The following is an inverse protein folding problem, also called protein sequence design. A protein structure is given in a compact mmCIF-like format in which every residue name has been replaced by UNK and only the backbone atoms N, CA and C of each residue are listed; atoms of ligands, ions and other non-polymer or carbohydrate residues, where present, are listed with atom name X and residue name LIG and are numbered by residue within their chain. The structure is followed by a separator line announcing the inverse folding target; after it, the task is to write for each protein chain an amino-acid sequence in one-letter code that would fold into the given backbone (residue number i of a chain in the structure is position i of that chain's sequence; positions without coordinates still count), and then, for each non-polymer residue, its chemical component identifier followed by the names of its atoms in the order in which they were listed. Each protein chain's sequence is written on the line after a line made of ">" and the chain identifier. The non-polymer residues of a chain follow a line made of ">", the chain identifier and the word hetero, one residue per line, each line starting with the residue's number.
data_IF_072679539564
#
_entry.id   IF_072679539564
#
_cell.length_a   1.000
_cell.length_b   1.000
_cell.length_c   1.000
_cell.angle_alpha   90.00
_cell.angle_beta   90.00
_cell.angle_gamma   90.00
#
_symmetry.space_group_name_H-M   'P 1'
#
loop_
_entity.id
_entity.type
_entity.pdbx_description
1 polymer ?
#
# COMPACT_ATOMS: atom_id res chain seq x y z
N UNK A 1 45.20 -11.03 -8.71
CA UNK A 1 44.57 -11.33 -7.99
C UNK A 1 44.29 -10.58 -7.14
N UNK A 2 43.44 -9.83 -6.90
CA UNK A 2 42.63 -9.09 -5.84
C UNK A 2 41.20 -8.78 -5.71
N UNK A 3 40.82 -9.49 -4.61
CA UNK A 3 39.45 -9.83 -4.35
C UNK A 3 38.83 -9.01 -3.66
N UNK A 4 38.28 -8.07 -4.71
CA UNK A 4 36.96 -7.05 -4.19
C UNK A 4 35.62 -8.07 -3.29
N UNK A 5 35.69 -7.85 -2.29
CA UNK A 5 34.89 -8.24 -0.80
C UNK A 5 34.61 -6.83 -0.98
N UNK A 6 33.29 -6.59 -1.39
CA UNK A 6 32.08 -5.04 -1.17
C UNK A 6 31.21 -6.16 -0.15
N UNK A 7 32.28 -5.38 0.99
CA UNK A 7 31.09 -5.87 1.85
C UNK A 7 30.27 -4.60 2.03
N UNK A 8 28.98 -4.84 1.98
CA UNK A 8 27.86 -3.46 2.18
C UNK A 8 27.42 -3.73 3.27
N UNK A 9 28.46 -2.94 4.28
CA UNK A 9 28.20 -2.71 5.58
C UNK A 9 26.89 -1.83 5.66
N UNK A 10 25.57 -2.27 5.88
CA UNK A 10 24.25 -1.85 6.29
C UNK A 10 24.69 -1.81 7.94
N UNK A 11 25.11 -0.50 8.46
CA UNK A 11 24.64 0.10 9.93
C UNK A 11 23.45 -0.30 10.17
N UNK A 12 22.96 -1.23 10.68
CA UNK A 12 21.30 -1.39 11.23
C UNK A 12 21.62 -1.08 12.59
N UNK A 13 21.43 -0.10 12.95
CA UNK A 13 21.33 0.17 14.34
C UNK A 13 19.72 0.92 14.64
N UNK A 14 18.76 -0.33 14.66
CA UNK A 14 17.50 -0.44 15.71
C UNK A 14 16.75 -1.87 15.34
N UNK A 15 16.97 -2.72 16.24
CA UNK A 15 16.54 -4.09 16.20
C UNK A 15 14.89 -3.75 16.83
N UNK A 16 14.36 -3.32 16.02
CA UNK A 16 12.71 -3.48 15.90
C UNK A 16 12.64 -4.88 15.73
N UNK A 17 12.64 -5.82 17.29
CA UNK A 17 13.01 -7.28 17.22
C UNK A 17 11.56 -7.83 16.64
N UNK A 18 11.21 -8.70 15.82
CA UNK A 18 9.83 -9.24 14.89
C UNK A 18 9.05 -9.77 16.28
N UNK A 19 9.50 -9.57 17.29
CA UNK A 19 8.75 -10.20 18.67
C UNK A 19 8.11 -8.89 19.38
N UNK A 20 8.56 -7.70 19.06
CA UNK A 20 7.89 -6.24 19.60
C UNK A 20 6.91 -6.10 18.27
N UNK A 21 7.18 -6.54 16.97
CA UNK A 21 5.85 -6.29 16.23
C UNK A 21 4.86 -6.93 15.96
N UNK A 22 4.67 -8.11 16.87
CA UNK A 22 4.30 -9.68 17.43
C UNK A 22 3.27 -9.00 18.27
N UNK A 23 4.12 -8.61 19.13
CA UNK A 23 3.23 -7.77 20.40
C UNK A 23 2.51 -6.43 20.17
N UNK A 24 2.75 -5.47 19.42
CA UNK A 24 2.35 -4.02 18.85
C UNK A 24 0.76 -4.45 18.14
N UNK A 25 1.16 -5.42 17.20
CA UNK A 25 -0.05 -6.20 16.04
C UNK A 25 -0.63 -7.11 17.23
N UNK A 26 -0.54 -7.48 18.03
CA UNK A 26 -2.41 -8.39 18.87
C UNK A 26 -2.73 -7.24 19.28
N UNK A 27 -2.19 -6.06 19.70
CA UNK A 27 -2.80 -4.21 20.30
C UNK A 27 -3.53 -3.95 19.47
N UNK A 28 -3.25 -4.28 18.08
CA UNK A 28 -4.51 -3.17 17.11
C UNK A 28 -6.05 -4.21 17.12
N UNK A 29 -6.48 -3.05 17.61
CA UNK A 29 -8.18 -3.19 17.83
C UNK A 29 -8.72 -2.63 16.57
N UNK A 30 -10.33 -3.18 15.73
CA UNK A 30 -10.82 -2.66 14.92
C UNK A 30 -11.08 -1.23 14.82
N UNK A 31 -10.78 -0.47 14.31
CA UNK A 31 -11.29 0.57 14.43
C UNK A 31 -12.80 1.05 15.07
N UNK A 32 -12.86 1.57 15.89
CA UNK A 32 -14.16 2.01 16.46
C UNK A 32 -15.18 2.03 15.32
N UNK A 33 -16.19 1.67 15.44
CA UNK A 33 -17.44 1.89 14.65
C UNK A 33 -18.08 3.23 14.92
N UNK A 34 -18.35 4.08 13.81
CA UNK A 34 -18.08 5.23 13.88
C UNK A 34 -19.13 5.28 14.48
N UNK A 35 -19.63 5.76 15.50
CA UNK A 35 -20.60 6.49 15.98
C UNK A 35 -21.14 7.80 15.44
N UNK A 36 -22.21 8.45 14.81
CA UNK A 36 -22.48 9.47 14.40
C UNK A 36 -21.97 10.70 15.48
N UNK A 37 -20.99 11.86 15.26
CA UNK A 37 -20.70 12.27 16.81
C UNK A 37 -22.20 13.70 16.55
N UNK A 38 -22.71 14.13 17.13
CA UNK A 38 -23.24 15.56 16.99
C UNK A 38 -22.57 16.65 16.14
N UNK A 39 -23.73 17.16 15.91
CA UNK A 39 -23.90 18.13 14.61
C UNK A 39 -22.92 19.26 15.83
N UNK A 40 -21.35 19.35 15.28
CA UNK A 40 -20.93 20.66 15.54
C UNK A 40 -21.16 21.46 14.00
N UNK A 41 -21.53 23.02 14.56
CA UNK A 41 -21.82 23.56 13.40
C UNK A 41 -20.27 24.09 12.95
N UNK A 42 -20.06 23.70 11.57
CA UNK A 42 -18.93 23.17 10.72
C UNK A 42 -19.44 24.50 9.49
N UNK A 43 -18.51 25.69 9.86
CA UNK A 43 -18.50 26.69 8.41
C UNK A 43 -18.18 25.60 7.16
N UNK A 44 -19.79 25.42 6.50
CA UNK A 44 -19.94 24.75 5.20
C UNK A 44 -18.57 25.33 3.95
N UNK A 45 -18.09 24.69 3.88
CA UNK A 45 -16.92 24.69 2.93
C UNK A 45 -17.68 23.97 1.55
N UNK A 46 -17.54 24.93 0.94
CA UNK A 46 -17.90 24.43 -0.64
C UNK A 46 -16.99 23.38 -1.14
N UNK A 47 -17.34 22.16 -1.59
CA UNK A 47 -16.55 21.75 -2.00
C UNK A 47 -17.19 20.70 -3.27
N UNK A 48 -16.69 21.53 -4.28
CA UNK A 48 -17.44 20.71 -5.57
C UNK A 48 -16.88 19.55 -6.21
N UNK A 49 -17.25 19.30 -7.33
CA UNK A 49 -17.21 18.12 -8.05
C UNK A 49 -15.24 18.77 -9.16
N UNK A 50 -15.03 19.82 -9.50
CA UNK A 50 -14.41 20.07 -9.71
C UNK A 50 -12.93 20.15 -8.90
N UNK A 51 -12.77 20.75 -7.56
CA UNK A 51 -12.21 20.39 -6.46
C UNK A 51 -12.15 19.22 -6.05
N UNK A 52 -12.96 18.18 -5.84
CA UNK A 52 -12.75 16.58 -6.01
C UNK A 52 -12.55 15.96 -7.10
N UNK A 53 -11.82 16.74 -8.46
CA UNK A 53 -11.32 15.80 -9.48
C UNK A 53 -9.54 16.72 -9.10
N UNK A 54 -9.33 17.38 -8.84
CA UNK A 54 -8.35 18.42 -8.78
C UNK A 54 -7.68 17.32 -7.33
N UNK A 55 -8.23 17.50 -6.59
CA UNK A 55 -7.22 16.41 -5.15
C UNK A 55 -7.43 15.29 -5.43
N UNK A 56 -8.11 14.42 -6.17
CA UNK A 56 -8.08 13.08 -6.86
C UNK A 56 -6.42 12.99 -8.03
N UNK A 57 -6.31 13.86 -8.52
CA UNK A 57 -5.39 14.36 -9.57
C UNK A 57 -4.07 14.61 -8.87
N UNK A 58 -4.07 15.28 -7.35
CA UNK A 58 -3.31 15.28 -6.65
C UNK A 58 -2.51 14.28 -5.88
N UNK A 59 -3.74 13.13 -5.66
CA UNK A 59 -3.50 11.98 -5.15
C UNK A 59 -3.03 10.78 -6.16
N UNK A 60 -3.37 11.31 -7.07
CA UNK A 60 -2.74 10.17 -8.50
C UNK A 60 -1.37 10.99 -8.53
N UNK A 61 -0.72 11.98 -8.94
CA UNK A 61 0.51 12.37 -8.50
C UNK A 61 1.56 12.17 -7.38
N UNK A 62 1.09 12.11 -5.93
CA UNK A 62 1.83 11.79 -5.29
C UNK A 62 2.11 10.58 -5.05
N UNK A 63 0.81 9.51 -5.42
CA UNK A 63 1.44 8.16 -5.60
C UNK A 63 2.83 8.09 -7.06
N UNK A 64 2.39 8.28 -7.86
CA UNK A 64 3.33 8.10 -8.95
C UNK A 64 4.68 9.02 -8.78
N UNK A 65 5.06 9.99 -7.94
CA UNK A 65 5.98 10.47 -7.62
C UNK A 65 6.99 10.64 -6.07
N UNK A 66 6.49 9.29 -5.59
CA UNK A 66 7.51 8.91 -4.25
C UNK A 66 8.90 8.35 -5.06
N UNK A 67 9.31 8.19 -6.40
CA UNK A 67 10.44 7.78 -6.88
C UNK A 67 11.16 6.17 -6.88
N UNK A 68 11.94 6.48 -6.35
CA UNK A 68 13.06 5.21 -5.67
C UNK A 68 12.66 4.92 -4.47
N UNK A 69 12.25 3.94 -4.08
CA UNK A 69 12.41 3.64 -2.71
C UNK A 69 12.72 2.09 -2.02
N UNK A 70 13.30 1.95 -1.09
CA UNK A 70 12.99 0.87 -0.37
C UNK A 70 12.51 0.99 1.50
N UNK A 71 12.00 -0.17 1.90
CA UNK A 71 10.95 0.01 3.04
C UNK A 71 11.21 -1.59 3.72
N UNK A 72 11.23 -2.09 5.03
CA UNK A 72 11.22 -3.05 5.69
C UNK A 72 9.69 -2.71 5.81
N UNK A 73 9.10 -4.33 5.70
CA UNK A 73 7.53 -4.47 5.78
C UNK A 73 7.12 -5.34 6.78
N UNK A 74 6.75 -5.35 7.67
CA UNK A 74 5.92 -6.21 8.51
C UNK A 74 4.17 -6.26 8.44
N UNK A 75 3.70 -8.05 7.58
CA UNK A 75 2.64 -8.20 7.65
C UNK A 75 2.11 -9.06 8.48
N UNK A 76 0.85 -8.53 9.05
CA UNK A 76 0.10 -9.37 9.85
C UNK A 76 -1.11 -9.49 9.12
N UNK A 77 -1.08 -11.12 8.51
CA UNK A 77 -2.29 -11.35 8.03
C UNK A 77 -3.51 -12.32 9.15
N UNK A 78 -4.54 -11.85 9.17
CA UNK A 78 -5.64 -12.70 10.08
C UNK A 78 -6.66 -12.95 9.49
N UNK A 79 -6.72 -14.76 9.10
CA UNK A 79 -7.96 -15.22 8.84
C UNK A 79 -9.10 -15.94 9.94
N UNK A 80 -10.21 -15.54 9.48
CA UNK A 80 -11.25 -16.12 10.35
C UNK A 80 -10.77 -17.30 11.21
N UNK A 81 -11.07 -17.99 12.16
CA UNK A 81 -11.09 -18.93 12.78
C UNK A 81 -9.38 -19.56 12.23
N UNK A 82 -8.23 -18.70 12.43
CA UNK A 82 -7.01 -19.33 12.25
C UNK A 82 -6.05 -18.61 12.89
N UNK A 83 -5.05 -19.09 13.30
CA UNK A 83 -4.29 -18.33 14.46
C UNK A 83 -3.28 -17.15 12.75
N UNK A 84 -3.16 -16.13 13.66
CA UNK A 84 -2.51 -14.71 12.37
C UNK A 84 -1.38 -15.05 11.90
N UNK A 85 -0.63 -15.03 10.76
CA UNK A 85 0.22 -15.51 9.81
C UNK A 85 1.19 -14.30 10.43
N UNK A 86 2.60 -13.48 10.63
CA UNK A 86 3.67 -12.67 10.37
C UNK A 86 5.28 -13.25 9.39
N UNK A 87 5.00 -11.81 8.65
CA UNK A 87 5.48 -11.97 7.77
C UNK A 87 6.43 -10.87 7.85
N UNK A 88 7.68 -10.82 7.22
CA UNK A 88 8.58 -9.71 7.26
C UNK A 88 9.37 -9.74 5.20
N UNK A 89 9.39 -8.78 5.35
CA UNK A 89 9.78 -8.70 3.46
C UNK A 89 10.15 -7.33 3.24
N UNK A 90 11.42 -7.46 2.43
CA UNK A 90 12.28 -5.99 1.96
C UNK A 90 11.05 -5.62 0.93
N UNK A 91 10.61 -4.56 0.55
CA UNK A 91 10.09 -3.64 -0.25
C UNK A 91 11.17 -2.45 -1.06
N UNK A 92 11.30 -2.79 -2.79
CA UNK A 92 11.54 -1.81 -3.61
C UNK A 92 10.96 -1.70 -4.65
N UNK A 93 11.03 -0.39 -4.44
CA UNK A 93 9.80 0.16 -5.68
C UNK A 93 10.81 1.21 -6.63
N UNK A 94 10.25 1.48 -8.02
CA UNK A 94 10.76 2.86 -8.44
C UNK A 94 9.65 3.22 -9.34
N UNK A 95 8.59 3.96 -8.73
CA UNK A 95 7.27 4.28 -9.10
C UNK A 95 7.01 5.24 -10.67
N UNK A 96 8.58 6.19 -10.92
CA UNK A 96 8.30 6.50 -12.56
C UNK A 96 8.21 5.11 -13.35
N UNK A 97 8.89 4.07 -12.98
CA UNK A 97 8.97 3.22 -14.35
C UNK A 97 7.91 2.25 -13.76
N UNK A 98 7.11 1.98 -12.77
CA UNK A 98 5.92 1.08 -12.83
C UNK A 98 6.69 0.07 -12.50
N UNK A 99 7.89 0.13 -11.66
CA UNK A 99 8.27 -1.68 -10.90
C UNK A 99 8.07 -1.45 -9.39
N UNK A 100 8.18 -2.61 -8.82
CA UNK A 100 8.02 -3.11 -7.64
C UNK A 100 8.50 -4.33 -7.45
N UNK A 101 9.06 -4.87 -5.96
CA UNK A 101 9.39 -5.96 -5.78
C UNK A 101 9.26 -6.20 -4.30
N UNK A 102 8.68 -7.64 -3.90
CA UNK A 102 8.37 -7.57 -2.52
C UNK A 102 9.93 -9.01 -2.55
N UNK A 103 10.76 -9.28 -1.52
CA UNK A 103 11.49 -10.17 -0.89
C UNK A 103 11.21 -10.44 0.33
N UNK A 104 10.44 -11.38 0.63
CA UNK A 104 9.76 -12.47 2.14
C UNK A 104 11.72 -12.61 2.66
N UNK A 105 11.26 -12.12 4.06
CA UNK A 105 12.93 -12.69 4.83
C UNK A 105 12.54 -13.23 6.30
N UNK A 106 10.90 -13.59 6.48
CA UNK A 106 10.52 -13.73 7.72
C UNK A 106 8.89 -14.28 7.30
N UNK A 107 8.13 -15.78 7.81
CA UNK A 107 9.03 -16.61 8.78
C UNK A 107 10.53 -17.11 7.92
N UNK A 108 11.24 -18.51 8.45
CA UNK A 108 11.82 -19.55 7.38
C UNK A 108 11.29 -19.88 6.41
N UNK A 109 10.04 -20.04 6.37
CA UNK A 109 9.16 -21.28 5.70
C UNK A 109 9.05 -20.30 4.61
N UNK A 110 9.08 -18.59 3.95
CA UNK A 110 8.47 -17.90 3.45
C UNK A 110 10.08 -17.34 2.89
N UNK A 111 11.15 -17.39 3.51
CA UNK A 111 12.35 -16.81 3.12
C UNK A 111 12.63 -16.77 1.94
N UNK A 112 12.84 -15.79 1.35
CA UNK A 112 13.20 -15.73 -0.13
C UNK A 112 12.18 -15.88 -1.36
N UNK A 113 11.58 -16.94 -0.86
CA UNK A 113 10.21 -15.73 -1.86
C UNK A 113 9.92 -14.52 -2.31
N UNK A 114 9.28 -14.24 -3.33
CA UNK A 114 9.29 -12.70 -4.10
C UNK A 114 8.40 -12.76 -4.42
N UNK A 115 8.04 -11.66 -5.15
CA UNK A 115 6.98 -11.21 -5.99
C UNK A 115 8.03 -9.87 -6.76
N UNK A 116 8.26 -10.14 -8.46
CA UNK A 116 8.58 -8.78 -8.90
C UNK A 116 7.04 -8.18 -9.81
N UNK A 117 6.85 -7.09 -9.78
CA UNK A 117 6.54 -6.70 -11.07
C UNK A 117 7.11 -5.43 -11.97
N UNK A 118 6.91 -5.78 -12.99
CA UNK A 118 7.57 -5.01 -14.28
C UNK A 118 6.28 -4.30 -15.28
N UNK A 119 6.08 -3.25 -15.31
CA UNK A 119 4.73 -3.08 -15.23
C UNK A 119 4.05 -3.66 -15.27
N UNK A 120 2.74 -4.41 -16.63
CA UNK A 120 1.69 -5.36 -16.61
C UNK A 120 1.91 -6.60 -15.53
N UNK A 121 2.82 -7.05 -15.88
CA UNK A 121 3.74 -8.48 -15.15
C UNK A 121 3.78 -8.34 -13.78
N UNK A 122 2.98 -9.68 -12.96
CA UNK A 122 3.47 -9.11 -11.83
C UNK A 122 4.02 -10.87 -11.84
N UNK A 123 5.07 -11.41 -11.44
CA UNK A 123 5.67 -12.88 -11.44
C UNK A 123 5.77 -13.23 -10.05
N UNK A 124 5.83 -14.65 -9.41
CA UNK A 124 6.11 -14.97 -7.77
C UNK A 124 6.92 -16.09 -7.83
N UNK A 125 7.63 -15.50 -7.16
CA UNK A 125 9.30 -16.78 -7.42
C UNK A 125 9.03 -17.81 -5.67
N UNK A 126 9.62 -19.18 -6.55
CA UNK A 126 9.83 -19.46 -5.24
C UNK A 126 11.38 -20.38 -5.19
N UNK A 127 12.13 -19.82 -4.03
CA UNK A 127 13.38 -20.38 -4.08
C UNK A 127 13.33 -22.23 -4.05
N UNK A 128 12.54 -22.69 -3.11
CA UNK A 128 12.79 -24.23 -3.07
C UNK A 128 12.80 -24.83 -4.29
N UNK A 129 12.12 -24.56 -5.56
CA UNK A 129 11.75 -24.96 -6.96
C UNK A 129 12.25 -24.31 -7.54
N UNK A 130 13.01 -23.26 -7.25
CA UNK A 130 13.58 -22.36 -8.17
C UNK A 130 12.23 -21.42 -9.80
N UNK A 131 11.02 -22.15 -9.18
CA UNK A 131 10.42 -21.47 -10.28
C UNK A 131 9.90 -20.05 -10.31
N UNK A 132 9.36 -19.84 -11.46
CA UNK A 132 8.81 -18.82 -11.40
C UNK A 132 7.58 -18.99 -12.25
N UNK A 133 6.13 -18.15 -11.51
CA UNK A 133 5.52 -18.20 -11.86
C UNK A 133 4.16 -17.07 -11.96
N UNK A 134 3.70 -16.59 -13.22
CA UNK A 134 3.09 -15.24 -13.49
C UNK A 134 2.17 -15.24 -12.79
N UNK A 135 1.56 -14.54 -12.07
CA UNK A 135 0.09 -13.89 -11.46
C UNK A 135 -0.57 -13.10 -12.04
N UNK A 136 -2.04 -13.51 -12.15
CA UNK A 136 -2.88 -12.55 -12.26
C UNK A 136 -3.46 -11.02 -12.06
N UNK A 137 -4.45 -10.21 -12.04
CA UNK A 137 -4.29 -9.04 -11.08
C UNK A 137 -4.87 -8.77 -9.73
N UNK A 138 -5.84 -10.24 -9.77
CA UNK A 138 -6.64 -10.51 -9.02
C UNK A 138 -6.46 -11.11 -7.84
N UNK A 139 -4.95 -12.41 -8.54
CA UNK A 139 -4.58 -12.93 -6.91
C UNK A 139 -3.96 -12.24 -6.20
N UNK A 140 -4.54 -12.97 -5.01
CA UNK A 140 -3.45 -12.14 -3.43
C UNK A 140 -1.95 -12.43 -3.31
N UNK A 141 -1.48 -11.25 -2.82
CA UNK A 141 0.08 -11.29 -2.80
C UNK A 141 0.29 -12.27 -1.25
N UNK A 142 1.17 -12.92 -1.47
CA UNK A 142 1.86 -13.77 -0.06
C UNK A 142 0.51 -14.89 0.52
N UNK A 143 -0.90 -14.74 0.52
CA UNK A 143 -1.71 -15.12 1.36
C UNK A 143 -2.69 -13.88 1.58
N UNK A 144 -2.13 -12.62 1.79
CA UNK A 144 -2.46 -11.55 1.82
C UNK A 144 -4.03 -11.30 1.39
N UNK A 145 -4.66 -10.08 1.57
CA UNK A 145 -5.06 -9.51 1.37
C UNK A 145 -4.88 -8.10 0.49
N UNK A 146 -3.67 -8.13 0.12
CA UNK A 146 -3.32 -7.41 -0.27
C UNK A 146 -3.60 -7.80 -2.16
N UNK A 147 -3.85 -7.50 -3.35
CA UNK A 147 -3.65 -7.69 -4.80
C UNK A 147 -2.91 -6.38 -5.47
N UNK A 148 -2.26 -7.41 -6.50
CA UNK A 148 -1.74 -6.06 -7.64
C UNK A 148 -1.74 -4.80 -8.00
N UNK A 149 -3.22 -5.15 -7.98
CA UNK A 149 -4.01 -3.53 -8.25
C UNK A 149 -3.37 -2.31 -7.13
N UNK A 150 -3.11 -3.11 -5.85
CA UNK A 150 -2.92 -2.40 -4.67
C UNK A 150 -1.76 -0.97 -4.84
N UNK A 151 -0.61 -1.95 -5.60
CA UNK A 151 0.44 -1.25 -6.08
C UNK A 151 0.80 -1.32 -7.92
N UNK A 152 -0.27 -1.13 -8.36
CA UNK A 152 -0.86 -0.47 -9.42
C UNK A 152 -0.31 1.07 -9.50
N UNK A 153 0.04 1.76 -11.27
CA UNK A 153 -0.10 3.46 -10.57
C UNK A 153 -1.25 3.95 -10.61
N UNK A 154 -1.20 4.58 -9.34
CA UNK A 154 -2.88 5.53 -9.64
C UNK A 154 -3.03 6.25 -11.03
N UNK A 155 -4.20 5.74 -11.05
CA UNK A 155 -4.86 6.69 -12.39
C UNK A 155 -6.38 7.08 -11.85
N UNK A 156 -6.83 7.52 -10.95
CA UNK A 156 -8.04 7.72 -10.26
C UNK A 156 -8.81 8.80 -11.40
N UNK A 157 -8.41 10.31 -11.66
CA UNK A 157 -8.66 11.31 -11.97
C UNK A 157 -8.83 10.53 -13.45
N UNK A 158 -8.13 9.54 -13.97
CA UNK A 158 -8.05 9.31 -15.67
C UNK A 158 -9.27 8.43 -15.61
N UNK A 159 -9.49 7.53 -15.00
CA UNK A 159 -10.27 5.93 -14.80
C UNK A 159 -11.92 6.26 -14.33
N UNK A 160 -12.05 7.27 -13.41
CA UNK A 160 -12.88 7.79 -12.98
C UNK A 160 -13.68 8.84 -13.05
N UNK A 161 -15.40 8.71 -13.00
CA UNK A 161 -15.59 10.20 -12.66
C UNK A 161 -16.11 10.39 -11.28
N UNK A 162 -15.21 11.65 -11.12
CA UNK A 162 -15.29 11.98 -9.66
C UNK A 162 -16.24 13.14 -9.44
N UNK A 163 -17.19 12.67 -8.43
CA UNK A 163 -18.22 12.81 -7.45
C UNK A 163 -17.49 13.51 -5.87
N UNK A 164 -17.65 14.90 -5.83
CA UNK A 164 -17.90 15.52 -4.20
C UNK A 164 -19.24 14.74 -3.62
N UNK A 165 -18.66 14.26 -2.40
CA UNK A 165 -19.70 13.98 -1.04
C UNK A 165 -19.71 15.00 -0.07
N UNK A 166 -18.39 16.22 -0.21
CA UNK A 166 -18.84 17.25 0.57
C UNK A 166 -17.67 16.75 1.72
N UNK A 167 -17.93 17.21 3.34
CA UNK A 167 -16.93 17.24 4.11
C UNK A 167 -17.96 16.25 5.00
N UNK A 168 -16.54 15.64 5.77
CA UNK A 168 -17.04 14.51 6.96
C UNK A 168 -15.63 14.90 7.89
N UNK A 169 -16.09 13.85 9.20
CA UNK A 169 -15.09 13.51 10.22
C UNK A 169 -14.77 12.05 9.86
N UNK A 170 -13.63 11.55 10.18
CA UNK A 170 -12.92 10.83 10.36
C UNK A 170 -11.93 10.37 11.51
N UNK A 171 -12.72 10.08 12.56
CA UNK A 171 -11.80 9.99 14.20
C UNK A 171 -11.56 11.72 14.26
N UNK A 172 -10.26 11.97 14.55
CA UNK A 172 -10.05 13.37 14.58
C UNK A 172 -9.64 14.59 13.56
N UNK A 173 -10.05 14.06 12.26
CA UNK A 173 -9.51 13.87 10.72
C UNK A 173 -11.03 14.81 10.25
N UNK A 174 -10.43 15.77 10.08
CA UNK A 174 -11.58 16.24 9.01
C UNK A 174 -11.62 16.37 7.33
N UNK A 175 -12.49 15.42 6.76
CA UNK A 175 -12.03 15.09 5.59
C UNK A 175 -13.09 15.38 4.31
N UNK A 176 -12.38 15.64 3.37
CA UNK A 176 -13.04 15.64 1.95
C UNK A 176 -13.81 14.14 1.74
N UNK A 177 -14.96 13.99 1.45
CA UNK A 177 -15.38 12.41 0.73
C UNK A 177 -15.72 12.58 -0.42
N UNK A 178 -15.29 11.45 -1.24
CA UNK A 178 -15.37 11.72 -2.73
C UNK A 178 -16.07 10.34 -3.25
N UNK A 179 -16.53 10.29 -4.10
CA UNK A 179 -17.01 8.98 -4.55
C UNK A 179 -16.34 9.06 -6.03
N UNK A 180 -16.05 7.90 -6.40
CA UNK A 180 -15.34 7.20 -7.69
C UNK A 180 -16.46 6.35 -8.54
N UNK A 181 -16.74 6.95 -9.97
CA UNK A 181 -17.43 5.68 -10.53
C UNK A 181 -16.52 5.38 -12.12
N UNK A 182 -15.68 4.22 -12.07
CA UNK A 182 -15.24 3.91 -13.30
C UNK A 182 -16.10 4.28 -14.57
N UNK A 183 -15.01 4.79 -15.57
CA UNK A 183 -15.98 5.37 -16.66
C UNK A 183 -16.26 4.33 -17.69
N UNK A 184 -16.67 4.46 -18.51
CA UNK A 184 -17.03 3.33 -19.81
C UNK A 184 -15.99 3.12 -20.77
N UNK A 185 -15.88 1.82 -20.57
CA UNK A 185 -14.83 0.98 -21.46
C UNK A 185 -13.77 1.28 -20.82
N UNK A 186 -13.35 1.81 -19.26
CA UNK A 186 -11.97 1.57 -18.50
C UNK A 186 -12.08 0.23 -17.63
N UNK A 187 -10.81 -1.16 -17.37
CA UNK A 187 -10.91 -1.77 -16.96
C UNK A 187 -10.43 -1.44 -15.73
N UNK A 188 -10.77 -1.54 -14.65
CA UNK A 188 -10.56 -2.09 -13.17
C UNK A 188 -10.62 -2.48 -11.90
N UNK A 189 -10.29 -2.60 -10.97
CA UNK A 189 -10.32 -3.70 -10.03
C UNK A 189 -11.94 -3.91 -9.20
N UNK A 190 -11.79 -2.37 -9.24
CA UNK A 190 -13.16 -2.04 -8.47
C UNK A 190 -13.60 -0.89 -9.35
N UNK A 191 -15.10 -0.88 -9.54
CA UNK A 191 -15.81 -0.18 -10.21
C UNK A 191 -16.71 0.98 -10.30
N UNK A 192 -16.60 1.14 -8.15
CA UNK A 192 -16.98 2.01 -7.58
C UNK A 192 -15.62 2.44 -6.19
N UNK A 193 -15.72 3.58 -6.21
CA UNK A 193 -14.61 3.90 -4.88
C UNK A 193 -15.52 5.03 -3.91
N UNK A 194 -15.11 5.13 -2.52
CA UNK A 194 -15.54 5.79 -2.14
C UNK A 194 -14.07 6.13 -1.33
N UNK A 195 -13.21 7.82 -1.23
CA UNK A 195 -12.39 8.06 -0.38
C UNK A 195 -12.35 8.97 0.65
N UNK A 196 -11.85 8.75 1.64
CA UNK A 196 -12.16 10.06 2.69
C UNK A 196 -10.06 10.50 2.65
N UNK A 197 -10.44 11.89 2.11
CA UNK A 197 -8.75 12.65 2.27
C UNK A 197 -8.96 13.43 3.40
N UNK A 198 -7.88 13.77 4.18
CA UNK A 198 -7.78 14.92 5.08
C UNK A 198 -7.31 15.98 4.13
N UNK A 199 -8.25 16.78 5.50
CA UNK A 199 -8.44 18.34 4.48
C UNK A 199 -6.79 19.45 4.61
N UNK A 200 -6.33 19.14 5.37
CA UNK A 200 -4.77 19.73 5.57
C UNK A 200 -3.57 19.00 5.26
N UNK A 201 -3.30 17.65 4.86
CA UNK A 201 -2.32 17.09 4.47
C UNK A 201 -2.23 16.31 3.05
N UNK A 202 -3.79 16.57 2.47
CA UNK A 202 -4.37 16.00 1.56
C UNK A 202 -3.81 14.59 1.30
N UNK A 203 -3.69 13.72 2.29
CA UNK A 203 -3.82 12.16 1.85
C UNK A 203 -4.47 11.21 2.46
N UNK A 204 -5.17 10.43 1.60
CA UNK A 204 -6.11 9.24 1.56
C UNK A 204 -5.79 8.95 3.29
N UNK A 205 -6.79 8.87 3.71
CA UNK A 205 -7.09 8.13 5.13
C UNK A 205 -8.10 7.08 5.16
N UNK A 206 -8.93 6.57 4.60
CA UNK A 206 -9.61 5.47 3.94
C UNK A 206 -10.41 4.96 2.45
N UNK A 207 -10.43 4.04 2.53
CA UNK A 207 -11.05 3.50 1.17
C UNK A 207 -11.85 2.69 1.39
N UNK A 208 -12.71 2.95 0.69
CA UNK A 208 -14.13 1.40 0.73
C UNK A 208 -14.23 1.35 -1.27
N UNK A 209 -13.99 0.19 -1.78
CA UNK A 209 -14.00 -0.95 -2.90
C UNK A 209 -15.46 -1.46 -2.90
N UNK A 210 -15.66 -1.52 -3.60
CA UNK A 210 -17.41 -1.74 -3.63
C UNK A 210 -17.55 -2.06 -5.36
N UNK A 211 -18.33 -3.44 -5.52
CA UNK A 211 -18.69 -4.00 -7.06
C UNK A 211 -19.80 -3.22 -7.30
N UNK A 212 -20.35 -3.78 -9.10
CA UNK A 212 -21.01 -3.37 -9.80
C UNK A 212 -22.11 -2.91 -9.04
N UNK A 213 -22.47 -3.75 -8.46
CA UNK A 213 -24.01 -4.21 -7.35
C UNK A 213 -24.14 -3.15 -6.36
N UNK A 214 -23.47 -2.36 -6.39
CA UNK A 214 -22.91 -1.58 -5.40
C UNK A 214 -22.50 -2.22 -4.03
N UNK A 215 -22.16 -3.67 -3.55
CA UNK A 215 -21.66 -4.37 -2.71
C UNK A 215 -20.50 -4.08 -2.22
N UNK A 216 -20.09 -3.37 -0.90
CA UNK A 216 -18.82 -2.90 -0.15
C UNK A 216 -18.51 -4.52 -0.04
N UNK A 217 -16.86 -4.31 -0.61
CA UNK A 217 -15.62 -5.64 -0.98
C UNK A 217 -14.84 -5.58 -0.34
N UNK A 218 -14.36 -4.34 0.15
CA UNK A 218 -12.91 -4.33 0.77
C UNK A 218 -12.71 -2.59 1.42
N UNK A 219 -12.45 -2.94 2.69
CA UNK A 219 -12.11 -1.18 3.17
C UNK A 219 -10.86 -1.38 3.48
N UNK A 220 -9.84 -0.04 2.84
CA UNK A 220 -9.14 0.10 3.69
C UNK A 220 -8.71 1.38 4.40
N UNK A 221 -7.49 1.16 5.42
CA UNK A 221 -7.30 2.42 6.30
C UNK A 221 -5.67 2.89 5.76
N UNK A 222 -5.34 4.29 6.38
CA UNK A 222 -4.08 4.85 6.23
C UNK A 222 -3.65 5.44 7.88
N UNK A 223 -4.01 5.06 8.78
CA UNK A 223 -3.68 5.63 10.00
C UNK A 223 -3.07 6.96 10.51
N UNK A 224 -1.83 6.29 9.27
CA UNK A 224 -0.49 7.38 9.48
C UNK A 224 0.18 7.65 8.30
N UNK A 225 0.60 8.95 7.73
CA UNK A 225 1.65 9.06 7.28
C UNK A 225 3.01 9.94 7.40
N UNK A 226 3.95 9.26 6.70
CA UNK A 226 5.25 9.93 7.27
C UNK A 226 5.68 10.66 5.80
N UNK A 227 6.10 12.05 6.65
CA UNK A 227 7.07 12.71 5.55
C UNK A 227 8.87 11.88 5.82
N UNK A 228 8.95 11.88 4.17
CA UNK A 228 10.20 11.38 3.60
C UNK A 228 11.01 12.42 2.66
N UNK A 229 12.29 13.12 3.24
CA UNK A 229 12.36 13.31 2.68
C UNK A 229 13.27 13.01 1.37
N UNK A 230 12.79 13.56 -0.33
CA UNK A 230 13.04 12.54 -1.43
C UNK A 230 14.11 13.60 -2.45
N UNK A 231 15.69 13.17 -2.37
CA UNK A 231 16.84 13.23 -3.00
C UNK A 231 15.93 13.72 -4.21
N UNK A 232 15.76 13.25 -5.40
CA UNK A 232 15.07 13.12 -6.62
C UNK A 232 14.14 14.13 -6.59
N UNK A 233 13.07 14.30 -6.03
CA UNK A 233 12.45 15.58 -6.11
C UNK A 233 12.45 16.90 -5.27
N UNK A 234 13.24 16.58 -4.74
CA UNK A 234 13.75 18.20 -3.71
C UNK A 234 13.19 18.36 -3.24
N UNK A 235 12.35 17.83 -2.48
CA UNK A 235 11.23 17.50 -1.45
C UNK A 235 10.69 16.54 -0.65
N UNK A 236 10.09 17.25 0.33
CA UNK A 236 9.26 15.84 1.25
C UNK A 236 8.12 15.21 0.15
N UNK A 237 7.86 13.35 -0.13
CA UNK A 237 6.92 12.67 -0.11
C UNK A 237 6.35 12.06 0.99
N UNK A 238 5.11 11.99 0.73
CA UNK A 238 4.38 11.01 1.88
C UNK A 238 4.48 9.90 1.70
N UNK A 239 4.76 8.90 2.63
CA UNK A 239 4.85 7.16 2.90
C UNK A 239 3.56 7.16 3.43
N UNK A 240 2.51 5.89 3.99
CA UNK A 240 2.05 4.91 4.66
C UNK A 240 2.92 4.64 5.91
N UNK A 241 2.82 4.69 7.20
CA UNK A 241 3.49 4.09 7.92
C UNK A 241 2.76 3.10 8.49
N UNK A 242 1.48 2.66 8.04
CA UNK A 242 0.48 1.50 8.08
C UNK A 242 -0.31 1.98 7.30
N UNK A 243 -0.84 0.66 6.94
CA UNK A 243 -1.96 0.06 5.88
C UNK A 243 -2.76 -0.91 6.42
N UNK A 244 -4.00 -0.69 6.79
CA UNK A 244 -5.24 -1.68 7.23
C UNK A 244 -6.01 -2.06 6.04
N UNK A 245 -5.99 -3.35 5.80
CA UNK A 245 -7.03 -4.18 4.60
C UNK A 245 -8.10 -4.93 5.07
N UNK A 246 -9.42 -4.83 5.03
CA UNK A 246 -10.09 -6.14 5.81
C UNK A 246 -10.76 -6.14 4.32
N UNK A 247 -11.24 -7.92 4.30
CA UNK A 247 -12.11 -7.91 3.47
C UNK A 247 -13.34 -7.80 3.94
N UNK A 248 -14.46 -7.18 3.28
CA UNK A 248 -15.71 -7.12 3.59
C UNK A 248 -16.67 -7.91 3.35
N UNK A 249 -16.35 -9.02 2.27
CA UNK A 249 -16.99 -10.58 1.98
C UNK A 249 -17.30 -11.08 3.51
N UNK A 250 -15.58 -11.37 3.47
CA UNK A 250 -14.80 -12.77 4.48
C UNK A 250 -15.02 -11.83 5.78
N UNK A 251 -15.75 -11.46 6.88
CA UNK A 251 -15.44 -10.93 7.76
C UNK A 251 -14.67 -11.23 8.99
N UNK A 252 -13.75 -10.59 9.16
CA UNK A 252 -12.78 -11.32 10.13
C UNK A 252 -11.14 -11.39 9.16
N UNK A 253 -11.47 -11.50 7.92
CA UNK A 253 -10.31 -11.29 7.48
C UNK A 253 -9.75 -9.92 7.16
N UNK A 254 -8.11 -10.27 7.50
CA UNK A 254 -7.45 -8.36 7.23
C UNK A 254 -6.16 -8.70 7.12
N UNK A 255 -5.70 -7.59 6.69
CA UNK A 255 -4.01 -7.45 6.46
C UNK A 255 -3.47 -6.16 7.21
N UNK A 256 -3.07 -6.01 7.47
CA UNK A 256 -2.13 -4.68 8.80
C UNK A 256 -0.53 -5.02 8.21
N UNK A 257 -0.09 -3.93 7.21
CA UNK A 257 1.30 -3.45 6.79
C UNK A 257 1.61 -2.48 7.56
N UNK A 258 2.86 -2.86 8.61
CA UNK A 258 3.38 -1.70 8.79
C UNK A 258 5.01 -1.10 8.24
N UNK A 259 5.07 0.20 7.22
CA UNK A 259 6.10 0.31 6.88
C UNK A 259 7.30 0.85 7.91
N UNK A 260 8.56 0.41 7.57
CA UNK A 260 9.95 0.80 8.60
C UNK A 260 10.87 0.93 7.75
N UNK A 261 11.73 1.85 8.05
CA UNK A 261 13.18 1.88 7.28
C UNK A 261 12.80 2.75 5.98
N UNK A 262 12.34 3.49 5.59
CA UNK A 262 11.96 3.88 4.59
C UNK A 262 12.95 4.86 4.33
N UNK A 263 13.71 4.52 2.95
CA UNK A 263 14.87 4.94 1.98
C UNK A 263 14.44 5.60 0.84
N UNK A 264 14.39 6.77 0.50
CA UNK A 264 14.32 7.21 -1.14
C UNK A 264 15.29 7.27 -1.63
N UNK A 265 16.59 6.99 -1.55
CA UNK A 265 17.46 7.05 -2.67
C UNK A 265 17.20 6.05 -3.48
N UNK A 266 18.12 6.55 -4.73
CA UNK A 266 18.30 5.74 -6.24
C UNK A 266 18.48 4.60 -5.95
N UNK A 267 17.85 3.73 -6.48
CA UNK A 267 18.25 2.33 -6.82
C UNK A 267 18.60 2.06 -7.97
N UNK A 268 19.77 0.77 -7.31
CA UNK A 268 20.13 0.59 -8.92
C UNK A 268 19.59 -0.42 -10.23
N UNK A 269 19.98 0.11 -11.28
CA UNK A 269 18.94 -0.33 -12.63
C UNK A 269 18.65 -1.94 -12.51
N UNK A 270 19.78 -2.45 -12.24
CA UNK A 270 19.59 -4.10 -12.25
C UNK A 270 19.08 -4.70 -10.92
N UNK A 271 18.16 -4.13 -10.07
CA UNK A 271 17.28 -4.81 -8.96
C UNK A 271 16.18 -5.25 -9.33
N UNK A 272 15.10 -4.66 -10.69
CA UNK A 272 14.39 -5.38 -10.74
C UNK A 272 14.44 -6.26 -11.96
N UNK A 273 15.26 -6.96 -11.56
CA UNK A 273 15.79 -8.11 -12.28
C UNK A 273 15.12 -9.43 -11.82
N UNK A 274 14.40 -11.07 -12.48
CA UNK A 274 14.89 -12.18 -12.08
C UNK A 274 16.00 -12.75 -11.69
N UNK A 275 16.76 -12.52 -12.37
CA UNK A 275 18.99 -12.68 -12.05
C UNK A 275 18.91 -12.14 -10.67
N UNK A 276 18.60 -10.82 -10.19
CA UNK A 276 19.13 -10.35 -9.12
C UNK A 276 18.61 -11.38 -8.20
N UNK A 277 17.12 -11.30 -8.16
CA UNK A 277 16.23 -11.80 -7.14
C UNK A 277 17.14 -13.43 -6.70
N UNK A 278 17.26 -13.98 -7.54
CA UNK A 278 17.38 -15.08 -7.74
C UNK A 278 19.01 -15.55 -6.95
N UNK A 279 19.51 -14.64 -7.21
CA UNK A 279 21.22 -13.81 -6.27
C UNK A 279 21.15 -13.56 -5.30
N UNK A 280 20.42 -13.44 -4.28
CA UNK A 280 19.59 -13.09 -3.09
C UNK A 280 19.26 -13.93 -2.51
N UNK A 281 18.23 -14.95 -3.09
CA UNK A 281 17.73 -16.16 -2.62
C UNK A 281 18.51 -17.40 -2.41
N UNK A 282 19.82 -17.18 -2.95
CA UNK A 282 20.70 -18.74 -3.05
C UNK A 282 21.50 -18.95 -1.43
#
# INVERSE_FOLDING_TARGET
>A
MLSFKILLKFSIPLIVSFSAFAEEAKKVELPPKAESPAKASATTIKFTDTDAFELVKTLDDKQRNSGDYTALAFVKETERNKEPKLYQSLVYRRDDMNKFMFLFTKPKEEAGKAYLKIDKNLWSYDPSTGKWERRTEREKIGGTNSRRSDFDESRMAEEYDVKAEGTDQLGSYQVFKITLKVKEGKDVAYPMLKIWVDQKEKNELKREEYSLSGKLMRSSYYPKWNKVYSESKKGDVYVPDEIRIFDELEKGNSTIIVLKEVDLKKLDDNMFTKAWIESKTK
#
